data_IF_466135130831
#
_entry.id   IF_466135130831
#
_cell.length_a   1.000
_cell.length_b   1.000
_cell.length_c   1.000
_cell.angle_alpha   90.00
_cell.angle_beta   90.00
_cell.angle_gamma   90.00
#
_symmetry.space_group_name_H-M   'P 1'
#
loop_
_entity.id
_entity.type
_entity.pdbx_description
1 polymer ?
#
# COMPACT_ATOMS: atom_id res chain seq x y z
N UNK A 1 -13.60 -1.57 9.23
CA UNK A 1 -13.29 -0.50 8.76
C UNK A 1 -12.03 -0.22 8.95
N UNK A 2 -10.43 -0.29 9.05
CA UNK A 2 -9.45 0.04 8.84
C UNK A 2 -9.38 1.71 8.18
N UNK A 3 -8.86 2.93 8.85
CA UNK A 3 -8.75 3.66 8.28
C UNK A 3 -7.60 3.78 7.30
N UNK A 4 -7.22 4.53 6.52
CA UNK A 4 -5.77 5.24 5.72
C UNK A 4 -4.99 5.74 6.68
N UNK A 5 -3.62 5.17 6.79
CA UNK A 5 -2.13 5.57 7.45
C UNK A 5 -1.35 5.05 6.78
N UNK A 6 -0.10 6.13 6.60
CA UNK A 6 1.08 5.97 6.05
C UNK A 6 2.29 4.26 6.74
N UNK A 7 1.54 4.17 8.16
CA UNK A 7 2.09 3.32 8.45
C UNK A 7 1.47 1.79 8.49
N UNK A 8 0.46 1.83 7.95
CA UNK A 8 -0.42 0.99 7.50
C UNK A 8 -0.15 0.40 5.93
N UNK A 9 0.29 1.39 5.23
CA UNK A 9 1.07 1.39 3.83
C UNK A 9 2.36 0.52 3.86
N UNK A 10 3.03 1.50 4.84
CA UNK A 10 4.84 0.55 5.10
C UNK A 10 4.23 -0.62 5.55
N UNK A 11 3.99 -0.98 6.57
CA UNK A 11 3.47 -2.30 6.97
C UNK A 11 3.08 -3.11 5.70
N UNK A 12 2.09 -3.20 5.50
CA UNK A 12 1.49 -3.48 3.50
C UNK A 12 2.68 -3.87 2.68
N UNK A 13 3.79 -3.07 2.67
CA UNK A 13 4.75 -3.14 1.49
C UNK A 13 5.89 -3.81 1.81
N UNK A 14 5.98 -4.37 3.26
CA UNK A 14 7.17 -5.48 4.24
C UNK A 14 6.32 -6.22 3.46
N UNK A 15 5.30 -6.25 4.24
CA UNK A 15 4.38 -7.73 4.02
C UNK A 15 4.35 -8.27 2.69
N UNK A 16 4.53 -7.64 1.88
CA UNK A 16 3.91 -8.04 0.70
C UNK A 16 5.16 -8.66 -0.76
N UNK A 17 4.41 -10.11 -1.02
CA UNK A 17 5.12 -10.82 -1.17
C UNK A 17 4.98 -11.03 -3.08
N UNK A 18 5.29 -11.79 -4.01
CA UNK A 18 5.12 -12.02 -5.28
C UNK A 18 3.90 -13.06 -5.59
N UNK A 19 3.36 -13.38 -4.51
CA UNK A 19 2.16 -14.56 -5.16
C UNK A 19 0.73 -13.51 -5.40
N UNK A 20 0.07 -13.95 -6.14
CA UNK A 20 -0.82 -13.42 -6.90
C UNK A 20 -1.78 -12.30 -5.90
N UNK A 21 -2.14 -14.07 -4.62
CA UNK A 21 -2.95 -13.11 -3.74
C UNK A 21 -2.67 -12.05 -2.88
N UNK A 22 -1.12 -11.70 -2.59
CA UNK A 22 -0.48 -10.69 -1.78
C UNK A 22 -0.75 -9.53 -2.47
N UNK A 23 -0.64 -9.64 -3.82
CA UNK A 23 -0.36 -8.37 -5.12
C UNK A 23 -1.96 -8.01 -4.94
N UNK A 24 -2.99 -9.13 -5.35
CA UNK A 24 -4.32 -8.41 -5.27
C UNK A 24 -4.81 -8.23 -4.17
N UNK A 25 -4.47 -8.58 -2.74
CA UNK A 25 -4.85 -8.19 -1.21
C UNK A 25 -4.43 -6.37 -1.24
N UNK A 26 -3.03 -6.21 -1.42
CA UNK A 26 -2.88 -4.81 -1.97
C UNK A 26 -3.58 -3.61 -2.79
N UNK A 27 -3.44 -4.32 -4.24
CA UNK A 27 -4.00 -3.60 -5.37
C UNK A 27 -5.63 -3.31 -5.01
N UNK A 28 -6.28 -4.16 -4.18
CA UNK A 28 -8.11 -3.75 -3.55
C UNK A 28 -7.72 -2.81 -2.90
N UNK A 29 -7.25 -2.70 -1.74
CA UNK A 29 -6.82 -1.79 -0.42
C UNK A 29 -6.31 -0.56 -0.98
N UNK A 30 -5.31 -0.55 -1.92
CA UNK A 30 -4.96 0.80 -2.60
C UNK A 30 -6.10 1.57 -3.01
N UNK A 31 -7.29 0.94 -4.25
CA UNK A 31 -8.52 1.50 -4.70
C UNK A 31 -9.68 1.71 -3.89
N UNK A 32 -9.60 1.00 -2.60
CA UNK A 32 -10.35 1.29 -2.08
C UNK A 32 -10.04 2.88 -0.90
N UNK A 33 -9.21 2.90 -0.77
CA UNK A 33 -8.30 3.89 -0.21
C UNK A 33 -7.68 5.03 -1.21
N UNK A 34 -8.15 5.17 -2.77
CA UNK A 34 -8.19 6.01 -3.58
C UNK A 34 -8.00 7.59 -3.42
N UNK A 35 -8.80 8.08 -2.27
CA UNK A 35 -8.78 9.42 -1.81
C UNK A 35 -7.45 9.78 -1.58
N UNK A 36 -6.54 8.99 -1.22
CA UNK A 36 -5.00 9.16 -0.36
C UNK A 36 -3.95 8.91 -1.33
N UNK A 37 -4.18 9.00 -3.22
CA UNK A 37 -3.56 8.65 -3.85
C UNK A 37 -1.91 9.28 -3.91
N UNK A 38 -2.18 10.82 -3.16
CA UNK A 38 -1.08 11.45 -3.38
C UNK A 38 -0.11 10.79 -2.25
N UNK A 39 -0.15 10.29 -1.09
CA UNK A 39 0.38 10.09 0.22
C UNK A 39 0.55 8.38 -0.22
N UNK A 40 0.34 7.45 -1.27
CA UNK A 40 0.07 6.59 -1.28
C UNK A 40 1.61 6.10 -2.72
N UNK A 41 1.33 7.31 -3.31
CA UNK A 41 2.43 7.30 -4.04
C UNK A 41 3.65 7.77 -4.02
N UNK A 42 3.70 8.95 -2.58
CA UNK A 42 4.52 9.80 -1.82
C UNK A 42 5.15 7.90 -1.20
N UNK A 43 4.89 7.64 -0.46
CA UNK A 43 5.24 6.59 0.45
C UNK A 43 5.64 5.31 -0.32
N UNK A 44 4.97 4.74 -1.85
CA UNK A 44 5.43 4.00 -2.09
C UNK A 44 7.29 4.23 -3.28
N UNK A 45 7.15 4.96 -3.26
CA UNK A 45 8.24 5.66 -3.79
C UNK A 45 9.10 5.66 -2.85
N UNK A 46 9.26 6.15 -1.81
CA UNK A 46 9.92 6.16 -0.58
C UNK A 46 10.42 5.27 -0.10
N UNK A 47 9.88 3.71 -0.29
CA UNK A 47 9.77 2.47 0.53
C UNK A 47 10.42 2.03 -0.63
N UNK A 48 10.28 2.16 -2.07
CA UNK A 48 11.30 0.93 -2.75
C UNK A 48 12.82 2.09 -3.42
N UNK A 49 12.93 3.24 -2.60
CA UNK A 49 14.29 3.77 -3.22
C UNK A 49 14.76 3.83 -1.74
N UNK A 50 14.59 2.99 -1.10
CA UNK A 50 15.64 2.48 0.44
C UNK A 50 16.27 1.28 -0.15
#
# INVERSE_FOLDING_TARGET
>A
MAGFTENALVKKLLDLNPSQQSIQTLSLWLIHHRKHHGTIVKVWFREMCK
#
